data_IF_573356456773
#
_entry.id   IF_573356456773
#
_cell.length_a   1.000
_cell.length_b   1.000
_cell.length_c   1.000
_cell.angle_alpha   90.00
_cell.angle_beta   90.00
_cell.angle_gamma   90.00
#
_symmetry.space_group_name_H-M   'P 1'
#
loop_
_entity.id
_entity.type
_entity.pdbx_description
1 polymer ?
#
# COMPACT_ATOMS: atom_id res chain seq x y z
N UNK A 1 -7.80 28.47 0.45
CA UNK A 1 -9.11 28.74 -0.30
C UNK A 1 -9.03 29.29 -1.33
N UNK A 2 -8.71 30.78 -1.09
CA UNK A 2 -8.40 31.61 -1.74
C UNK A 2 -9.37 31.83 -3.74
N UNK A 3 -7.98 31.10 -4.18
CA UNK A 3 -7.44 30.37 -5.64
C UNK A 3 -9.03 29.84 -5.98
N UNK A 4 -9.68 28.95 -5.08
CA UNK A 4 -10.51 28.03 -5.58
C UNK A 4 -12.20 28.58 -5.57
N UNK A 5 -12.23 29.82 -4.32
CA UNK A 5 -13.37 30.55 -4.54
C UNK A 5 -13.23 31.52 -6.06
N UNK A 6 -11.87 31.87 -5.89
CA UNK A 6 -12.02 33.28 -7.49
C UNK A 6 -12.53 31.98 -8.77
N UNK A 7 -11.89 31.02 -8.96
CA UNK A 7 -12.64 30.17 -9.90
C UNK A 7 -13.73 29.67 -9.98
N UNK A 8 -14.12 29.32 -9.05
CA UNK A 8 -15.97 29.26 -8.67
C UNK A 8 -16.98 30.26 -9.35
N UNK A 9 -16.46 31.98 -8.65
CA UNK A 9 -16.99 32.64 -8.86
C UNK A 9 -17.09 32.96 -9.82
N UNK A 10 -15.90 33.20 -11.01
CA UNK A 10 -15.56 33.88 -11.88
C UNK A 10 -15.16 33.46 -13.26
N UNK A 11 -14.61 32.22 -13.47
CA UNK A 11 -14.62 31.32 -14.26
C UNK A 11 -15.93 30.38 -14.76
N UNK A 12 -16.23 30.77 -15.88
CA UNK A 12 -17.37 29.97 -16.67
C UNK A 12 -17.59 27.92 -15.93
N UNK A 13 -18.50 27.45 -16.48
CA UNK A 13 -18.14 26.23 -16.32
C UNK A 13 -17.60 25.70 -17.62
N UNK A 14 -16.57 24.05 -17.28
CA UNK A 14 -16.08 23.75 -18.14
C UNK A 14 -15.68 21.75 -17.96
N UNK A 15 -15.08 21.09 -19.06
CA UNK A 15 -15.03 19.89 -18.46
C UNK A 15 -13.47 19.96 -19.15
N UNK A 16 -12.87 18.67 -18.10
CA UNK A 16 -11.57 18.04 -18.78
C UNK A 16 -11.81 16.63 -19.22
N UNK A 17 -11.04 15.99 -19.96
CA UNK A 17 -11.26 15.20 -20.63
C UNK A 17 -9.98 13.89 -20.93
N UNK A 18 -9.61 13.13 -20.12
CA UNK A 18 -8.28 12.29 -20.11
C UNK A 18 -8.45 11.60 -21.11
N UNK A 19 -7.47 11.55 -22.52
CA UNK A 19 -6.99 11.08 -23.42
C UNK A 19 -5.62 10.35 -23.57
N UNK A 20 -5.86 8.63 -24.15
CA UNK A 20 -4.83 8.09 -24.34
C UNK A 20 -4.07 8.04 -25.42
N UNK A 21 -3.55 9.12 -25.64
CA UNK A 21 -2.92 9.51 -26.93
C UNK A 21 -1.79 10.39 -26.52
N UNK A 22 -0.67 10.67 -27.78
CA UNK A 22 0.10 11.45 -28.12
C UNK A 22 0.07 12.76 -27.87
N UNK A 23 0.83 13.74 -27.32
CA UNK A 23 0.74 15.18 -27.43
C UNK A 23 0.75 15.74 -28.74
N UNK A 24 1.38 15.07 -29.74
CA UNK A 24 1.09 15.57 -30.98
C UNK A 24 -0.23 15.39 -31.35
N UNK A 25 -0.95 14.52 -31.38
CA UNK A 25 -2.43 13.68 -31.48
C UNK A 25 -3.44 15.05 -30.68
N UNK A 26 -2.91 14.74 -29.77
CA UNK A 26 -3.90 15.49 -28.75
C UNK A 26 -3.77 17.52 -29.10
N UNK A 27 -2.52 17.80 -29.17
CA UNK A 27 -2.63 19.26 -30.07
C UNK A 27 -3.48 19.09 -31.13
N UNK A 28 -3.82 18.32 -31.97
CA UNK A 28 -4.11 17.95 -33.51
C UNK A 28 -6.22 18.20 -33.11
N UNK A 29 -6.12 17.19 -31.94
CA UNK A 29 -7.63 17.32 -31.27
C UNK A 29 -8.21 18.55 -30.73
N UNK A 30 -7.07 18.98 -29.91
CA UNK A 30 -7.26 20.68 -29.85
C UNK A 30 -7.73 21.54 -30.41
N UNK A 31 -6.86 21.75 -31.74
CA UNK A 31 -7.04 22.51 -32.65
C UNK A 31 -8.33 22.24 -33.63
N UNK A 32 -9.15 21.63 -33.47
CA UNK A 32 -10.06 20.46 -34.46
C UNK A 32 -11.33 21.00 -34.25
N UNK A 33 -11.41 21.84 -32.28
CA UNK A 33 -12.59 22.12 -31.33
C UNK A 33 -12.60 23.17 -31.03
N UNK A 34 -13.07 24.57 -31.84
CA UNK A 34 -12.23 25.71 -31.10
C UNK A 34 -12.99 25.70 -29.66
N UNK A 35 -12.15 26.25 -28.63
CA UNK A 35 -11.78 26.51 -27.13
C UNK A 35 -11.20 25.44 -26.51
N UNK A 36 -10.84 24.48 -27.02
CA UNK A 36 -10.49 23.44 -25.90
C UNK A 36 -8.47 23.80 -26.52
N UNK A 37 -8.08 22.89 -25.24
CA UNK A 37 -6.71 22.93 -25.08
C UNK A 37 -6.34 21.89 -24.34
N UNK A 38 -4.87 21.64 -24.79
CA UNK A 38 -4.04 21.18 -23.62
C UNK A 38 -3.77 21.60 -22.27
N UNK A 39 -4.70 21.15 -21.26
CA UNK A 39 -4.37 21.38 -20.17
C UNK A 39 -3.34 20.29 -19.40
N UNK A 40 -3.25 19.47 -19.73
CA UNK A 40 -1.92 18.43 -18.84
C UNK A 40 -1.40 17.36 -19.61
N UNK A 41 0.02 17.38 -19.63
CA UNK A 41 0.73 16.64 -20.55
C UNK A 41 1.11 15.43 -19.22
N UNK A 42 1.09 14.25 -19.11
CA UNK A 42 1.06 13.43 -17.98
C UNK A 42 1.89 12.46 -18.52
N UNK A 43 2.49 12.01 -19.58
CA UNK A 43 3.30 10.85 -20.30
C UNK A 43 3.09 11.04 -21.94
N UNK A 44 3.93 10.10 -22.18
CA UNK A 44 3.58 9.90 -23.74
C UNK A 44 2.32 9.40 -24.27
N UNK A 45 1.58 8.51 -23.93
CA UNK A 45 0.53 8.38 -24.17
C UNK A 45 -0.74 8.70 -22.96
N UNK A 46 -0.46 9.96 -22.33
CA UNK A 46 -1.48 10.25 -21.26
C UNK A 46 -1.42 11.81 -21.12
N UNK A 47 -2.56 11.96 -21.92
CA UNK A 47 -2.90 13.63 -22.15
C UNK A 47 -4.33 14.42 -21.72
N UNK A 48 -4.67 15.41 -21.08
CA UNK A 48 -5.76 15.54 -20.64
C UNK A 48 -5.94 17.49 -21.56
N UNK A 49 -7.18 17.23 -22.05
CA UNK A 49 -8.12 18.23 -22.77
C UNK A 49 -8.70 18.75 -22.31
N UNK A 50 -9.18 19.95 -22.37
CA UNK A 50 -9.59 20.83 -21.02
C UNK A 50 -10.32 22.00 -22.11
N UNK A 51 -11.80 22.01 -21.79
CA UNK A 51 -12.38 23.83 -22.44
C UNK A 51 -13.69 23.98 -21.66
N UNK A 52 -14.36 24.86 -22.55
CA UNK A 52 -15.76 24.95 -22.22
C UNK A 52 -16.69 24.06 -22.51
N UNK A 53 -18.14 23.84 -21.82
CA UNK A 53 -18.72 22.28 -21.95
C UNK A 53 -19.37 22.39 -23.28
N UNK A 54 -19.80 23.22 -23.90
CA UNK A 54 -20.10 23.31 -25.24
C UNK A 54 -18.99 22.81 -26.29
N UNK A 55 -17.96 23.12 -26.23
CA UNK A 55 -16.30 22.67 -26.75
C UNK A 55 -16.30 21.45 -26.58
N UNK A 56 -16.47 21.20 -25.23
CA UNK A 56 -15.93 19.41 -24.73
C UNK A 56 -17.20 18.88 -24.86
N UNK A 57 -18.10 19.02 -25.25
CA UNK A 57 -18.83 18.32 -26.03
C UNK A 57 -18.84 17.72 -27.23
N UNK A 58 -18.86 18.78 -27.97
CA UNK A 58 -18.15 18.79 -29.53
C UNK A 58 -17.14 17.32 -29.67
N UNK A 59 -15.92 17.85 -28.70
CA UNK A 59 -15.22 17.17 -28.36
C UNK A 59 -15.37 15.48 -28.06
N UNK A 60 -16.00 15.08 -27.40
CA UNK A 60 -16.09 13.83 -26.93
C UNK A 60 -17.02 13.10 -28.06
N UNK A 61 -18.22 13.62 -29.07
CA UNK A 61 -18.06 13.48 -30.30
C UNK A 61 -17.26 13.18 -31.05
N UNK A 62 -16.67 13.96 -31.49
CA UNK A 62 -15.32 13.26 -32.45
C UNK A 62 -14.37 12.73 -31.80
N UNK A 63 -14.36 12.23 -30.46
CA UNK A 63 -13.48 11.33 -30.09
C UNK A 63 -13.97 9.86 -30.41
N UNK A 64 -15.54 9.74 -30.00
CA UNK A 64 -16.14 8.55 -30.04
C UNK A 64 -16.23 8.36 -31.41
N UNK A 65 -16.53 9.34 -32.96
CA UNK A 65 -16.20 9.07 -34.35
C UNK A 65 -15.16 8.41 -34.33
N UNK A 66 -14.19 8.76 -33.92
CA UNK A 66 -12.52 8.17 -34.07
C UNK A 66 -12.68 7.06 -33.07
N UNK A 67 -12.92 6.76 -32.53
CA UNK A 67 -12.76 5.33 -31.40
C UNK A 67 -12.00 5.46 -30.90
N UNK A 68 -11.53 6.90 -30.11
CA UNK A 68 -10.99 6.97 -28.58
C UNK A 68 -11.53 7.22 -27.86
N UNK A 69 -11.10 6.07 -27.08
CA UNK A 69 -11.57 5.82 -25.49
C UNK A 69 -11.08 6.98 -24.57
N UNK A 70 -11.89 7.90 -24.06
CA UNK A 70 -11.39 9.05 -23.39
C UNK A 70 -12.67 8.58 -22.15
N UNK A 71 -11.84 9.54 -20.64
CA UNK A 71 -12.80 9.42 -20.08
C UNK A 71 -12.69 11.08 -18.99
N UNK A 72 -14.07 11.07 -19.12
CA UNK A 72 -14.24 12.76 -18.42
C UNK A 72 -14.01 13.09 -17.09
N UNK A 73 -13.32 13.47 -17.01
CA UNK A 73 -12.72 13.73 -15.31
C UNK A 73 -13.80 14.33 -14.21
N UNK A 74 -14.21 14.27 -13.13
CA UNK A 74 -15.18 14.66 -12.42
C UNK A 74 -14.72 16.10 -11.73
N UNK A 75 -15.30 16.82 -12.56
CA UNK A 75 -14.58 18.30 -11.71
C UNK A 75 -15.55 19.95 -13.29
N UNK A 76 -16.20 20.26 -12.48
CA UNK A 76 -16.88 21.25 -12.60
C UNK A 76 -16.43 22.38 -13.90
N UNK A 77 -14.97 22.11 -14.10
CA UNK A 77 -13.95 24.02 -14.65
C UNK A 77 -12.92 23.10 -15.37
N UNK A 78 -12.97 23.78 -16.49
CA UNK A 78 -11.43 23.57 -17.39
C UNK A 78 -9.93 24.29 -17.12
N UNK A 79 -9.31 23.60 -16.00
CA UNK A 79 -8.25 23.79 -15.57
C UNK A 79 -7.19 24.28 -16.02
N UNK A 80 -6.20 24.96 -16.48
CA UNK A 80 -5.14 24.97 -17.13
C UNK A 80 -5.46 25.94 -18.61
N UNK A 81 -6.21 26.80 -18.85
CA UNK A 81 -7.06 27.17 -20.10
C UNK A 81 -7.46 28.71 -19.96
N UNK A 82 -7.47 28.82 -20.85
CA UNK A 82 -8.23 30.13 -20.78
C UNK A 82 -9.73 30.26 -20.03
N UNK A 83 -10.34 29.76 -19.86
CA UNK A 83 -11.42 29.76 -18.88
C UNK A 83 -11.00 30.39 -17.28
N UNK A 84 -10.08 30.12 -17.28
CA UNK A 84 -9.37 30.64 -16.12
C UNK A 84 -9.00 32.12 -16.14
N UNK A 85 -8.83 32.63 -17.02
CA UNK A 85 -8.18 34.43 -17.01
C UNK A 85 -9.22 34.42 -16.37
N UNK A 86 -10.45 34.72 -16.41
CA UNK A 86 -11.51 35.89 -15.32
C UNK A 86 -10.92 35.68 -13.78
N UNK A 87 -10.20 35.11 -13.82
CA UNK A 87 -10.03 34.57 -11.85
C UNK A 87 -8.87 35.09 -11.58
N UNK A 88 -8.04 35.28 -12.84
CA UNK A 88 -6.23 35.33 -12.53
C UNK A 88 -6.13 37.11 -11.80
N UNK A 89 -6.40 38.39 -12.34
CA UNK A 89 -6.42 39.27 -11.71
C UNK A 89 -6.50 39.35 -10.05
N UNK A 90 -7.61 39.07 -9.73
CA UNK A 90 -8.10 38.63 -8.43
C UNK A 90 -6.80 37.39 -7.83
N UNK A 91 -6.68 36.91 -8.49
CA UNK A 91 -5.22 35.85 -8.12
C UNK A 91 -4.37 36.31 -7.74
N UNK A 92 -3.95 37.36 -8.40
CA UNK A 92 -2.59 38.07 -8.33
C UNK A 92 -2.75 39.09 -7.32
N UNK A 93 -3.65 39.91 -7.27
CA UNK A 93 -4.31 40.66 -5.89
C UNK A 93 -4.08 39.95 -5.03
N UNK A 94 -4.35 38.76 -4.55
CA UNK A 94 -4.46 38.05 -3.79
C UNK A 94 -3.12 37.14 -2.79
N UNK A 95 -2.57 37.09 -4.37
CA UNK A 95 -1.38 36.46 -3.52
C UNK A 95 -0.04 37.27 -3.66
N UNK A 96 -0.54 38.85 -4.14
CA UNK A 96 0.26 39.78 -3.57
C UNK A 96 0.12 40.31 -2.40
N UNK A 97 -0.72 39.80 -1.30
CA UNK A 97 -0.42 39.76 0.03
C UNK A 97 -0.38 39.47 1.10
N UNK A 98 0.78 37.76 -0.06
CA UNK A 98 1.42 37.31 0.89
C UNK A 98 3.16 37.50 0.89
N UNK A 99 3.34 36.93 1.76
CA UNK A 99 5.26 36.93 1.93
C UNK A 99 5.55 35.78 1.56
N UNK A 100 5.90 35.31 0.10
CA UNK A 100 6.47 34.39 -0.39
C UNK A 100 7.71 33.52 0.41
N UNK A 101 7.72 32.60 1.31
CA UNK A 101 9.20 32.19 1.31
C UNK A 101 10.20 31.61 0.50
N UNK A 102 11.45 31.22 0.33
CA UNK A 102 11.97 30.19 -0.64
C UNK A 102 12.05 28.88 -0.42
N UNK A 103 11.72 28.30 -1.17
CA UNK A 103 11.77 26.91 -1.01
C UNK A 103 13.36 26.29 -0.28
N UNK A 104 13.02 24.99 0.84
CA UNK A 104 14.29 25.02 1.40
C UNK A 104 14.84 23.69 0.74
N UNK A 105 14.17 22.97 -0.59
CA UNK A 105 14.59 21.82 -1.32
C UNK A 105 14.49 22.21 -2.50
N UNK A 106 15.02 21.22 -3.80
CA UNK A 106 14.87 21.70 -5.06
C UNK A 106 13.30 21.26 -5.19
N UNK A 107 13.33 21.90 -6.35
CA UNK A 107 11.68 22.17 -6.97
C UNK A 107 11.50 21.86 -8.46
N UNK A 108 11.03 20.91 -8.77
CA UNK A 108 10.47 20.40 -10.40
C UNK A 108 9.63 21.25 -10.68
N UNK A 109 9.69 22.38 -11.20
CA UNK A 109 7.90 23.15 -11.66
C UNK A 109 7.34 22.09 -13.07
N UNK A 110 6.14 22.03 -12.66
CA UNK A 110 4.70 21.66 -13.81
C UNK A 110 4.81 22.47 -14.37
N UNK A 111 5.49 23.91 -15.15
CA UNK A 111 5.25 24.58 -15.55
C UNK A 111 5.67 24.40 -16.87
N UNK A 112 7.19 23.95 -16.75
CA UNK A 112 8.27 24.28 -17.62
C UNK A 112 9.39 22.74 -17.22
N UNK A 113 9.03 21.73 -16.59
CA UNK A 113 9.90 20.70 -16.50
C UNK A 113 11.13 21.05 -15.45
N UNK A 114 11.68 21.86 -15.19
CA UNK A 114 12.94 22.63 -15.05
C UNK A 114 13.20 22.80 -13.44
N UNK A 115 14.17 22.28 -13.30
CA UNK A 115 14.64 22.34 -11.48
C UNK A 115 14.73 23.78 -11.25
N UNK A 116 14.29 24.09 -9.83
CA UNK A 116 14.56 25.35 -9.49
C UNK A 116 15.37 24.64 -7.97
N UNK A 117 16.19 25.42 -7.76
CA UNK A 117 17.11 25.52 -6.42
C UNK A 117 16.05 25.65 -5.19
N UNK A 118 16.80 24.99 -4.32
CA UNK A 118 16.64 25.60 -2.95
C UNK A 118 17.49 27.23 -2.25
N UNK A 119 16.55 28.04 -2.15
CA UNK A 119 16.40 29.21 -2.26
C UNK A 119 15.19 30.12 -2.98
N UNK A 120 15.03 29.53 -4.42
CA UNK A 120 14.05 30.01 -4.93
C UNK A 120 12.91 30.53 -4.89
N UNK A 121 11.73 31.41 -5.10
CA UNK A 121 11.04 32.02 -4.50
C UNK A 121 9.71 31.69 -5.80
N UNK A 122 8.83 30.95 -4.91
CA UNK A 122 7.49 31.23 -6.36
C UNK A 122 6.97 32.88 -6.24
N UNK A 123 7.00 33.43 -6.63
CA UNK A 123 5.97 35.02 -6.62
C UNK A 123 4.66 35.18 -7.72
N UNK A 124 4.46 36.11 -7.21
CA UNK A 124 2.88 35.78 -8.20
C UNK A 124 2.44 35.98 -9.59
N UNK A 125 3.51 36.40 -10.49
CA UNK A 125 3.47 35.75 -11.45
C UNK A 125 3.79 33.93 -12.21
N UNK A 126 4.46 33.70 -11.31
CA UNK A 126 4.35 32.09 -11.45
C UNK A 126 2.92 31.35 -11.41
N UNK A 127 2.82 31.79 -9.77
CA UNK A 127 1.24 31.74 -9.47
C UNK A 127 0.38 31.55 -10.74
N UNK A 128 0.32 32.60 -10.93
CA UNK A 128 -0.94 32.96 -12.12
C UNK A 128 -0.82 32.31 -13.41
N UNK A 129 0.54 32.24 -14.17
CA UNK A 129 0.80 31.38 -14.86
C UNK A 129 0.88 29.95 -14.41
N UNK A 130 1.00 29.51 -13.07
CA UNK A 130 0.68 27.62 -12.80
C UNK A 130 -1.25 27.73 -13.00
N UNK A 131 -1.58 28.51 -12.66
CA UNK A 131 -3.39 28.40 -12.95
C UNK A 131 -3.33 28.32 -14.42
N UNK A 132 -3.04 29.05 -15.11
CA UNK A 132 -3.35 29.18 -16.77
C UNK A 132 -3.06 28.24 -17.33
N UNK A 133 -1.38 28.05 -17.75
CA UNK A 133 -0.88 27.44 -18.49
C UNK A 133 -0.86 25.70 -17.96
N UNK A 134 -0.53 24.94 -18.93
CA UNK A 134 -0.85 23.32 -19.30
C UNK A 134 0.33 22.58 -17.63
N UNK A 135 -0.01 22.12 -17.97
CA UNK A 135 0.78 21.02 -16.22
C UNK A 135 1.72 20.33 -17.39
N UNK A 136 3.09 20.30 -16.78
CA UNK A 136 3.99 19.45 -17.75
C UNK A 136 4.65 17.92 -17.14
N UNK A 137 3.53 17.63 -16.92
CA UNK A 137 4.06 16.25 -15.34
C UNK A 137 5.17 15.31 -15.96
N UNK A 138 5.01 14.73 -17.32
CA UNK A 138 5.78 14.07 -18.24
C UNK A 138 7.45 14.50 -17.98
N UNK A 139 7.63 16.30 -18.43
CA UNK A 139 8.67 16.79 -18.28
C UNK A 139 9.17 16.47 -16.86
N UNK A 140 7.94 16.95 -15.82
CA UNK A 140 8.51 16.68 -14.07
C UNK A 140 9.39 15.17 -13.68
N UNK A 141 9.09 14.35 -14.44
CA UNK A 141 9.17 13.17 -14.22
C UNK A 141 10.58 12.87 -15.10
N UNK A 142 10.66 13.38 -16.43
CA UNK A 142 11.87 13.03 -16.87
C UNK A 142 13.10 13.91 -16.47
N UNK A 143 12.88 15.34 -15.87
CA UNK A 143 13.74 15.75 -14.72
C UNK A 143 14.41 15.18 -13.75
N UNK A 144 13.40 14.51 -12.88
CA UNK A 144 13.54 13.45 -12.15
C UNK A 144 14.30 12.15 -12.36
N UNK A 145 13.83 11.74 -13.53
CA UNK A 145 14.83 10.69 -14.15
C UNK A 145 16.07 10.81 -14.34
N UNK A 146 16.23 11.70 -15.08
CA UNK A 146 17.80 12.49 -15.53
C UNK A 146 18.51 13.15 -14.53
N UNK A 147 18.13 14.07 -13.29
CA UNK A 147 18.84 15.13 -12.37
C UNK A 147 19.24 14.09 -11.78
N UNK A 148 18.40 13.17 -10.87
CA UNK A 148 18.17 13.16 -9.41
C UNK A 148 18.38 10.83 -9.75
N UNK A 149 19.85 10.68 -9.89
CA UNK A 149 20.08 8.92 -10.26
C UNK A 149 19.83 8.33 -9.37
N UNK A 150 20.21 9.44 -8.33
CA UNK A 150 19.86 9.05 -6.22
C UNK A 150 18.54 8.92 -6.17
N UNK A 151 17.64 9.29 -6.34
CA UNK A 151 16.41 9.27 -5.80
C UNK A 151 15.59 7.58 -6.25
N UNK A 152 15.93 6.79 -5.25
CA UNK A 152 15.64 5.28 -5.02
C UNK A 152 14.01 5.21 -5.00
N UNK A 153 13.34 6.31 -4.71
CA UNK A 153 12.37 6.27 -4.53
C UNK A 153 11.19 7.41 -4.43
N UNK A 154 9.73 7.51 -4.84
CA UNK A 154 8.97 8.19 -4.88
C UNK A 154 7.98 8.42 -4.07
N UNK A 155 7.22 9.38 -3.68
CA UNK A 155 5.82 9.92 -2.73
C UNK A 155 5.67 10.45 -3.17
N UNK A 156 3.72 10.08 -3.48
CA UNK A 156 2.46 10.52 -3.84
C UNK A 156 2.08 11.14 -2.11
N UNK A 157 1.96 12.35 -2.19
CA UNK A 157 1.47 13.17 -0.85
C UNK A 157 -0.14 13.39 -1.38
N UNK A 158 -1.00 12.31 -1.34
CA UNK A 158 -2.55 12.40 -1.56
C UNK A 158 -3.57 11.69 -1.34
N UNK A 159 -4.74 12.23 -1.82
CA UNK A 159 -5.79 11.01 -1.07
C UNK A 159 -5.94 9.97 -2.22
N UNK A 160 -5.01 9.49 -3.54
CA UNK A 160 -5.21 8.69 -4.57
C UNK A 160 -3.75 8.56 -4.59
N UNK A 161 -3.77 7.51 -5.66
CA UNK A 161 -2.78 6.68 -6.39
C UNK A 161 -2.45 7.26 -7.49
N UNK A 162 -2.64 8.29 -8.26
CA UNK A 162 -2.75 9.09 -9.71
C UNK A 162 -1.48 8.95 -10.19
N UNK A 163 -0.47 9.92 -9.17
CA UNK A 163 0.54 10.23 -9.62
C UNK A 163 1.94 8.88 -9.26
N UNK A 164 1.83 7.98 -8.60
CA UNK A 164 2.51 6.85 -8.25
C UNK A 164 2.38 5.89 -9.98
N UNK A 165 1.31 5.99 -9.97
CA UNK A 165 0.98 5.45 -11.86
C UNK A 165 1.45 5.89 -12.74
N UNK A 166 1.53 6.96 -12.45
CA UNK A 166 2.06 7.77 -13.58
C UNK A 166 3.43 7.91 -14.07
N UNK A 167 4.16 7.52 -12.70
CA UNK A 167 5.82 7.45 -12.01
C UNK A 167 6.10 6.21 -12.35
N UNK A 168 5.30 5.36 -12.10
CA UNK A 168 6.14 3.72 -12.56
C UNK A 168 5.67 3.45 -14.13
N UNK A 169 4.77 4.43 -14.82
CA UNK A 169 5.01 3.92 -16.36
C UNK A 169 6.50 4.85 -16.57
N UNK A 170 6.59 6.33 -16.25
CA UNK A 170 7.46 6.68 -17.16
C UNK A 170 8.98 6.40 -16.34
N UNK A 171 9.32 6.07 -15.06
CA UNK A 171 10.34 5.92 -14.88
C UNK A 171 10.57 4.52 -14.25
N UNK A 172 10.18 2.94 -15.29
CA UNK A 172 10.65 2.14 -14.98
C UNK A 172 11.57 1.62 -14.07
N UNK A 173 11.49 1.04 -12.87
CA UNK A 173 12.76 0.45 -12.26
C UNK A 173 12.93 1.17 -10.66
N UNK A 174 11.86 2.59 -10.76
CA UNK A 174 11.97 3.02 -9.71
C UNK A 174 10.53 2.92 -8.94
N UNK A 175 10.90 2.77 -7.57
CA UNK A 175 9.58 2.62 -6.92
C UNK A 175 8.46 3.98 -6.37
N UNK A 176 7.41 4.19 -6.62
CA UNK A 176 6.62 4.70 -6.38
C UNK A 176 5.24 4.68 -5.55
N UNK A 177 5.11 5.32 -4.30
CA UNK A 177 4.78 4.66 -3.55
C UNK A 177 3.19 6.36 -2.78
N UNK A 178 2.22 5.46 -3.13
CA UNK A 178 1.04 6.66 -2.14
C UNK A 178 0.82 6.29 -0.92
N UNK A 179 1.02 8.04 -0.15
CA UNK A 179 0.59 7.97 1.09
C UNK A 179 -0.78 7.78 1.61
N UNK A 180 -2.02 7.53 0.35
CA UNK A 180 -2.74 7.55 1.07
C UNK A 180 -4.02 6.92 -0.40
N UNK A 181 -4.87 6.51 0.00
CA UNK A 181 -5.86 5.45 -1.05
C UNK A 181 -7.16 5.54 -0.24
N UNK A 182 -8.16 5.99 -1.34
CA UNK A 182 -9.91 5.83 -1.06
C UNK A 182 -10.02 4.65 -0.36
N UNK A 183 -10.72 4.59 0.87
CA UNK A 183 -11.60 3.75 1.65
C UNK A 183 -10.32 2.93 1.85
N UNK A 184 -9.50 3.04 2.23
CA UNK A 184 -8.28 2.20 2.94
C UNK A 184 -7.56 2.47 4.20
N UNK A 185 -8.15 3.78 4.52
CA UNK A 185 -7.39 4.06 5.86
C UNK A 185 -5.90 4.42 6.36
N UNK A 186 -5.08 4.21 6.99
CA UNK A 186 -4.13 4.33 7.28
C UNK A 186 -2.87 3.22 6.59
N UNK A 187 -3.38 2.28 5.94
CA UNK A 187 -2.50 1.42 5.50
C UNK A 187 -1.49 1.92 4.97
N UNK A 188 -2.02 2.17 3.88
CA UNK A 188 -0.91 2.88 2.63
C UNK A 188 0.12 3.79 3.13
N UNK A 189 0.00 4.60 4.35
CA UNK A 189 1.21 5.10 5.09
C UNK A 189 2.27 4.14 5.45
N UNK A 190 1.24 3.32 6.21
CA UNK A 190 2.62 2.14 6.53
C UNK A 190 2.92 1.71 5.34
N UNK A 191 2.80 1.13 4.97
CA UNK A 191 3.19 0.18 3.52
C UNK A 191 4.19 1.19 2.70
N UNK A 192 3.64 2.31 2.49
CA UNK A 192 4.94 3.73 2.45
C UNK A 192 6.06 3.47 3.43
N UNK A 193 6.19 3.54 4.10
CA UNK A 193 7.02 3.66 5.63
C UNK A 193 7.85 2.68 5.48
N UNK A 194 7.26 1.37 4.84
CA UNK A 194 7.75 0.01 5.26
C UNK A 194 8.99 0.48 3.81
N UNK A 195 8.08 0.62 2.62
CA UNK A 195 9.17 0.79 1.33
C UNK A 195 10.23 1.81 1.48
N UNK A 196 9.99 3.15 1.99
CA UNK A 196 10.72 3.84 2.49
C UNK A 196 12.04 2.97 3.30
N UNK A 197 11.75 2.14 4.36
CA UNK A 197 12.87 2.18 4.83
C UNK A 197 13.58 0.95 4.23
N UNK A 198 12.54 -0.52 3.72
CA UNK A 198 13.27 -1.20 2.63
C UNK A 198 14.31 -0.29 1.31
N UNK A 199 14.23 0.74 1.11
CA UNK A 199 14.83 1.59 0.39
C UNK A 199 16.32 2.13 0.96
N UNK A 200 16.52 1.81 2.58
CA UNK A 200 17.20 2.59 3.00
C UNK A 200 16.61 3.73 3.46
N UNK A 201 15.86 4.51 3.49
CA UNK A 201 15.22 6.11 3.67
C UNK A 201 15.54 6.01 5.10
N UNK A 202 16.06 7.19 5.83
CA UNK A 202 16.20 7.30 7.01
C UNK A 202 15.07 7.75 8.29
N UNK A 203 13.75 6.70 8.36
CA UNK A 203 12.88 7.03 8.61
C UNK A 203 13.00 7.08 10.26
N UNK A 204 12.09 8.45 10.65
CA UNK A 204 12.38 8.70 12.15
C UNK A 204 10.80 7.86 12.73
N UNK A 205 11.25 6.38 12.84
CA UNK A 205 9.85 5.83 13.56
C UNK A 205 9.42 6.39 15.14
N UNK A 206 10.36 7.47 15.75
CA UNK A 206 9.76 7.85 16.81
C UNK A 206 9.27 8.78 16.81
N UNK A 207 8.96 9.93 15.41
CA UNK A 207 8.38 11.13 15.49
C UNK A 207 6.61 10.33 14.54
N UNK A 208 6.96 8.99 13.54
CA UNK A 208 5.96 8.45 12.98
C UNK A 208 5.24 7.62 13.90
N UNK A 209 5.68 6.66 14.89
CA UNK A 209 4.77 6.38 16.12
C UNK A 209 4.28 7.61 17.07
N UNK A 210 4.49 8.59 17.01
CA UNK A 210 3.83 9.28 18.17
C UNK A 210 2.84 9.68 18.49
N UNK A 211 1.87 9.49 19.29
CA UNK A 211 0.80 9.51 20.02
C UNK A 211 0.12 8.41 19.61
N UNK A 212 0.39 7.69 18.97
CA UNK A 212 -0.16 5.97 18.96
C UNK A 212 0.10 5.07 20.38
N UNK A 213 0.19 5.78 21.56
CA UNK A 213 0.11 4.79 22.66
C UNK A 213 0.95 3.48 22.46
N UNK A 214 1.85 3.26 21.68
CA UNK A 214 3.31 2.26 21.82
C UNK A 214 4.14 2.29 22.92
N UNK A 215 3.87 0.87 23.55
CA UNK A 215 5.04 0.65 24.61
C UNK A 215 6.01 -0.32 24.38
N UNK A 216 7.21 0.26 24.61
CA UNK A 216 8.38 -1.07 24.67
C UNK A 216 7.81 -2.38 25.61
N UNK A 217 7.84 -3.48 24.51
CA UNK A 217 7.99 -4.89 24.67
C UNK A 217 9.13 -5.74 24.46
N UNK A 218 9.44 -6.51 25.73
CA UNK A 218 10.34 -7.43 25.37
C UNK A 218 10.38 -8.08 23.76
N UNK A 219 11.62 -8.56 22.94
CA UNK A 219 11.18 -8.69 21.82
C UNK A 219 12.60 -9.97 21.79
N UNK A 220 12.41 -10.79 20.75
CA UNK A 220 13.20 -11.77 20.35
C UNK A 220 14.48 -10.95 20.38
N UNK A 221 16.22 -11.68 21.02
CA UNK A 221 17.27 -10.84 20.86
C UNK A 221 17.75 -11.46 19.38
N UNK A 222 18.30 -10.54 19.03
CA UNK A 222 19.02 -10.57 17.51
C UNK A 222 19.51 -12.12 17.14
N UNK A 223 19.60 -12.61 16.26
CA UNK A 223 19.84 -13.54 15.58
C UNK A 223 20.88 -13.80 14.89
N UNK A 224 22.39 -13.66 15.93
CA UNK A 224 23.78 -14.16 15.32
C UNK A 224 23.84 -15.69 14.64
N UNK A 225 24.52 -15.00 13.52
CA UNK A 225 25.46 -15.70 12.68
C UNK A 225 26.59 -16.10 13.06
N UNK A 226 25.99 -17.36 14.15
CA UNK A 226 27.65 -18.13 14.99
C UNK A 226 28.37 -18.70 14.04
N UNK A 227 29.90 -18.25 13.95
CA UNK A 227 30.79 -19.13 13.69
C UNK A 227 31.70 -19.38 14.79
N UNK A 228 32.39 -20.24 14.68
CA UNK A 228 33.49 -21.26 15.36
C UNK A 228 34.61 -19.84 15.06
N UNK A 229 35.27 -19.19 16.13
CA UNK A 229 36.16 -18.52 16.26
C UNK A 229 37.01 -19.26 17.57
N UNK A 230 38.31 -19.83 17.44
CA UNK A 230 38.76 -20.34 18.46
C UNK A 230 40.19 -20.70 17.91
N UNK A 231 40.66 -19.95 18.91
CA UNK A 231 42.80 -19.91 18.76
C UNK A 231 43.22 -20.33 19.20
N UNK A 232 42.47 -21.51 20.82
CA UNK A 232 43.24 -22.17 21.71
C UNK A 232 43.32 -23.77 20.76
N UNK A 233 44.15 -24.43 22.06
CA UNK A 233 44.58 -25.68 21.53
C UNK A 233 43.31 -26.35 21.22
N UNK A 234 42.81 -27.39 20.74
CA UNK A 234 41.60 -28.30 20.22
C UNK A 234 40.48 -28.49 21.67
N UNK A 235 39.59 -27.87 21.44
CA UNK A 235 38.95 -28.61 22.72
C UNK A 235 38.53 -29.84 23.10
N UNK A 236 39.63 -30.49 23.78
CA UNK A 236 38.86 -31.97 24.57
C UNK A 236 38.52 -32.37 25.03
N UNK A 237 37.08 -31.47 25.38
CA UNK A 237 36.50 -31.41 26.31
C UNK A 237 35.60 -32.55 25.59
N UNK A 238 35.48 -34.10 26.65
CA UNK A 238 34.84 -35.00 25.78
C UNK A 238 33.36 -34.28 25.31
N UNK A 239 32.72 -34.26 24.08
CA UNK A 239 31.65 -33.65 23.61
C UNK A 239 30.71 -35.05 24.43
N UNK A 240 29.62 -34.74 25.00
CA UNK A 240 29.10 -35.61 25.83
C UNK A 240 28.47 -36.11 24.03
N UNK A 241 28.81 -37.68 24.34
CA UNK A 241 28.68 -38.81 23.63
C UNK A 241 26.66 -37.93 22.78
N UNK A 242 26.86 -37.59 21.95
CA UNK A 242 25.38 -37.11 21.04
C UNK A 242 24.88 -38.22 21.60
N UNK A 243 23.87 -37.99 22.38
CA UNK A 243 22.69 -39.05 22.32
C UNK A 243 22.69 -39.99 21.25
N UNK A 244 22.45 -40.84 20.98
CA UNK A 244 22.43 -41.52 19.61
C UNK A 244 21.14 -41.21 19.21
N UNK A 245 20.97 -40.28 18.11
CA UNK A 245 19.94 -39.78 17.67
C UNK A 245 18.83 -40.18 18.03
N UNK A 246 17.99 -40.04 18.73
CA UNK A 246 16.30 -40.96 18.92
C UNK A 246 16.29 -40.94 17.05
N UNK A 247 16.30 -42.22 16.64
CA UNK A 247 16.56 -41.85 14.87
C UNK A 247 15.50 -41.21 14.54
N UNK A 248 15.39 -40.12 14.33
CA UNK A 248 13.93 -39.53 13.90
C UNK A 248 13.26 -40.07 13.04
N UNK A 249 12.33 -40.65 13.60
CA UNK A 249 11.52 -40.93 12.82
C UNK A 249 10.72 -39.64 11.97
N UNK A 250 11.12 -39.23 10.86
CA UNK A 250 11.81 -38.44 10.40
C UNK A 250 9.93 -38.08 10.51
N UNK A 251 9.88 -37.17 10.91
CA UNK A 251 8.95 -36.17 10.74
C UNK A 251 9.37 -34.96 9.55
N UNK A 252 8.41 -35.55 8.46
CA UNK A 252 9.29 -35.21 7.27
C UNK A 252 9.61 -34.02 6.55
N UNK A 253 11.22 -34.13 6.70
CA UNK A 253 11.42 -32.54 6.13
C UNK A 253 11.21 -32.29 4.71
N UNK A 254 10.36 -31.61 4.60
CA UNK A 254 9.67 -31.56 3.34
C UNK A 254 10.87 -31.54 2.29
N UNK A 255 10.73 -32.56 2.02
CA UNK A 255 11.56 -33.88 0.27
C UNK A 255 11.80 -32.26 -0.19
N UNK A 256 13.79 -32.40 -0.66
CA UNK A 256 13.83 -31.34 -2.02
C UNK A 256 12.80 -31.67 -2.99
N UNK A 257 12.42 -32.53 -3.34
CA UNK A 257 11.48 -32.95 -4.03
C UNK A 257 10.15 -32.02 -3.79
N UNK A 258 9.73 -32.49 -2.35
CA UNK A 258 8.30 -31.58 -2.25
C UNK A 258 8.36 -30.35 -2.39
N UNK A 259 9.29 -29.56 -1.73
CA UNK A 259 9.95 -27.85 -2.51
C UNK A 259 9.63 -27.74 -3.92
N UNK A 260 10.51 -28.30 -4.28
CA UNK A 260 10.36 -28.52 -5.77
C UNK A 260 9.13 -29.21 -6.61
N UNK A 261 8.26 -29.81 -6.36
CA UNK A 261 6.60 -30.20 -6.51
C UNK A 261 5.70 -28.89 -5.92
N UNK A 262 5.87 -28.73 -4.72
CA UNK A 262 5.31 -27.21 -3.85
C UNK A 262 5.19 -26.31 -5.00
N UNK A 263 6.59 -25.88 -5.91
CA UNK A 263 7.20 -24.58 -6.28
C UNK A 263 6.75 -24.87 -8.34
N UNK A 264 6.61 -26.12 -8.40
CA UNK A 264 5.85 -26.34 -9.38
C UNK A 264 4.55 -26.23 -10.06
N UNK A 265 3.59 -26.37 -8.17
CA UNK A 265 2.41 -26.77 -8.34
C UNK A 265 1.93 -25.10 -8.57
N UNK A 266 2.80 -24.23 -7.72
CA UNK A 266 2.67 -22.81 -7.93
C UNK A 266 3.11 -22.02 -9.54
N UNK A 267 4.07 -22.73 -9.85
CA UNK A 267 3.89 -22.25 -11.04
C UNK A 267 2.54 -22.58 -12.30
N UNK A 268 2.45 -23.92 -12.67
CA UNK A 268 1.68 -24.20 -12.93
C UNK A 268 0.20 -23.22 -12.42
N UNK A 269 -1.00 -23.18 -11.56
CA UNK A 269 -1.55 -22.46 -11.09
C UNK A 269 -1.44 -21.16 -11.65
N UNK A 270 0.35 -20.40 -11.84
CA UNK A 270 0.09 -19.55 -12.00
C UNK A 270 0.21 -18.83 -13.57
N UNK A 271 0.52 -19.71 -14.01
CA UNK A 271 0.35 -19.80 -15.52
C UNK A 271 -1.49 -19.88 -15.97
N UNK A 272 -2.17 -20.29 -15.33
CA UNK A 272 -3.68 -20.85 -15.05
C UNK A 272 -4.21 -19.15 -15.26
N UNK A 273 -3.92 -18.96 -14.18
CA UNK A 273 -4.62 -17.64 -13.42
C UNK A 273 -3.83 -16.88 -14.12
N UNK A 274 -3.02 -16.51 -15.12
CA UNK A 274 -2.88 -15.47 -15.97
C UNK A 274 -3.50 -15.40 -17.64
N UNK A 275 -3.74 -17.17 -17.40
CA UNK A 275 -4.33 -17.67 -19.19
C UNK A 275 -5.63 -17.24 -19.01
N UNK A 276 -6.69 -17.35 -17.60
CA UNK A 276 -7.72 -16.71 -17.09
C UNK A 276 -8.13 -15.29 -17.41
N UNK A 277 -6.98 -14.78 -16.75
CA UNK A 277 -6.93 -13.29 -16.03
C UNK A 277 -6.74 -12.29 -18.18
N UNK A 278 -5.91 -13.32 -18.85
CA UNK A 278 -5.95 -12.57 -20.01
C UNK A 278 -6.59 -12.35 -20.27
N UNK A 279 -7.94 -13.75 -20.62
CA UNK A 279 -8.90 -14.69 -21.55
C UNK A 279 -10.20 -13.32 -20.99
N UNK A 280 -10.13 -12.98 -19.73
CA UNK A 280 -11.26 -11.94 -19.58
C UNK A 280 -11.21 -10.51 -19.83
N UNK A 281 -9.95 -10.36 -19.79
CA UNK A 281 -9.52 -8.71 -19.56
C UNK A 281 -9.32 -8.55 -21.37
N UNK A 282 -9.18 -9.75 -22.27
CA UNK A 282 -9.13 -9.36 -23.42
C UNK A 282 -7.69 -9.13 -23.77
N UNK A 283 -6.99 -9.31 -22.93
CA UNK A 283 -4.97 -9.28 -22.88
C UNK A 283 -4.75 -10.52 -23.61
N UNK A 284 -3.32 -10.44 -24.19
CA UNK A 284 -2.34 -11.25 -24.25
C UNK A 284 -2.06 -12.22 -23.10
N UNK A 285 -1.23 -13.27 -22.76
CA UNK A 285 -0.66 -13.48 -21.37
C UNK A 285 0.57 -13.17 -21.16
N UNK A 286 1.35 -12.70 -21.96
CA UNK A 286 2.60 -11.82 -22.09
C UNK A 286 2.19 -10.26 -21.48
N UNK A 287 1.34 -9.86 -21.64
CA UNK A 287 0.86 -8.47 -20.98
C UNK A 287 0.67 -8.76 -19.72
N UNK A 288 0.60 -9.45 -18.98
CA UNK A 288 0.07 -9.52 -17.42
C UNK A 288 1.39 -10.22 -16.81
N UNK A 289 2.01 -9.26 -15.98
CA UNK A 289 2.88 -9.67 -15.26
C UNK A 289 2.64 -10.20 -13.85
N UNK A 290 3.56 -11.65 -13.12
CA UNK A 290 3.02 -12.03 -12.41
C UNK A 290 2.75 -11.38 -11.31
N UNK A 291 3.43 -10.06 -11.14
CA UNK A 291 3.26 -9.66 -9.86
C UNK A 291 2.32 -8.02 -9.85
N UNK A 292 1.53 -8.09 -11.38
CA UNK A 292 0.83 -7.35 -11.44
C UNK A 292 -0.24 -7.39 -10.36
N UNK A 293 -0.79 -5.83 -10.05
CA UNK A 293 -1.71 -6.00 -9.29
C UNK A 293 -2.89 -6.17 -10.32
N UNK A 294 -4.43 -7.15 -10.02
CA UNK A 294 -5.51 -7.32 -10.52
C UNK A 294 -6.50 -6.16 -10.44
N UNK A 295 -5.87 -4.90 -10.00
CA UNK A 295 -6.55 -3.67 -10.00
C UNK A 295 -5.77 -2.83 -11.34
N UNK A 296 -4.03 -2.97 -11.30
CA UNK A 296 -3.30 -2.09 -12.72
C UNK A 296 -3.80 -2.71 -13.92
N UNK A 297 -4.27 -3.74 -13.61
CA UNK A 297 -4.70 -4.53 -15.00
C UNK A 297 -5.94 -3.76 -15.77
N UNK A 298 -6.89 -3.02 -14.84
CA UNK A 298 -8.24 -2.55 -15.15
C UNK A 298 -8.88 -3.35 -14.94
N UNK A 299 -9.18 -4.68 -14.19
CA UNK A 299 -10.40 -5.11 -14.13
C UNK A 299 -11.45 -4.21 -13.31
N UNK A 300 -12.60 -4.77 -13.85
CA UNK A 300 -13.50 -4.50 -13.39
C UNK A 300 -14.50 -5.74 -11.89
N UNK A 301 -15.02 -5.55 -11.19
CA UNK A 301 -15.25 -6.58 -10.16
C UNK A 301 -16.01 -7.48 -10.76
N UNK A 302 -16.80 -7.44 -11.37
CA UNK A 302 -17.60 -8.23 -12.26
C UNK A 302 -17.17 -8.97 -13.25
N UNK A 303 -15.71 -8.58 -14.00
CA UNK A 303 -14.71 -9.88 -14.86
C UNK A 303 -14.11 -10.46 -13.58
N UNK A 304 -13.80 -9.97 -12.04
CA UNK A 304 -13.15 -10.58 -11.16
C UNK A 304 -13.77 -11.73 -10.75
N UNK A 305 -15.26 -12.05 -10.76
CA UNK A 305 -15.83 -12.60 -10.23
C UNK A 305 -16.06 -14.47 -11.14
N UNK A 306 -15.91 -13.42 -12.43
CA UNK A 306 -15.79 -14.37 -13.89
C UNK A 306 -14.37 -15.39 -13.63
N UNK A 307 -13.11 -14.86 -13.47
CA UNK A 307 -12.01 -15.22 -12.98
C UNK A 307 -11.92 -16.14 -11.82
N UNK A 308 -12.40 -15.67 -10.67
CA UNK A 308 -12.65 -16.54 -9.71
C UNK A 308 -13.37 -18.13 -9.65
N UNK A 309 -14.67 -17.59 -10.55
CA UNK A 309 -15.40 -18.34 -10.56
C UNK A 309 -14.81 -19.86 -11.55
N UNK A 310 -14.08 -19.92 -12.24
CA UNK A 310 -13.36 -20.20 -13.82
C UNK A 310 -12.25 -20.91 -12.53
N UNK A 311 -11.76 -20.39 -11.81
CA UNK A 311 -10.62 -20.61 -10.99
C UNK A 311 -11.08 -21.83 -9.78
N UNK A 312 -12.39 -21.41 -9.32
CA UNK A 312 -12.75 -22.33 -8.13
C UNK A 312 -13.22 -23.42 -9.01
N UNK A 313 -13.71 -23.45 -10.16
CA UNK A 313 -14.16 -24.39 -10.73
C UNK A 313 -13.49 -25.61 -11.17
N UNK A 314 -12.13 -25.34 -11.39
CA UNK A 314 -11.39 -25.77 -12.23
C UNK A 314 -10.19 -26.63 -10.57
N UNK A 315 -9.77 -25.74 -9.88
CA UNK A 315 -8.95 -25.96 -9.10
C UNK A 315 -9.75 -26.29 -7.94
N UNK A 316 -11.23 -26.53 -7.95
CA UNK A 316 -11.67 -27.05 -6.77
C UNK A 316 -11.83 -26.24 -5.09
N UNK A 317 -10.65 -25.02 -5.35
CA UNK A 317 -10.93 -24.01 -3.89
C UNK A 317 -11.77 -22.76 -4.03
N UNK A 318 -12.27 -22.62 -3.06
CA UNK A 318 -13.21 -21.46 -3.00
C UNK A 318 -11.90 -20.48 -2.38
N UNK A 319 -11.91 -19.28 -3.14
CA UNK A 319 -11.23 -17.81 -3.04
C UNK A 319 -12.41 -16.70 -2.61
N UNK A 320 -12.40 -16.44 -1.76
CA UNK A 320 -13.41 -15.21 -1.50
C UNK A 320 -12.28 -13.99 -2.20
N UNK A 321 -13.27 -13.02 -2.04
CA UNK A 321 -13.11 -11.48 -2.99
C UNK A 321 -12.24 -11.05 -2.03
N UNK A 322 -12.45 -11.29 -0.33
CA UNK A 322 -11.48 -10.72 0.56
C UNK A 322 -10.15 -11.44 0.72
N UNK A 323 -9.89 -12.44 0.50
CA UNK A 323 -9.04 -13.02 0.27
C UNK A 323 -8.16 -12.55 -1.12
N UNK A 324 -9.09 -12.54 -2.15
CA UNK A 324 -8.26 -11.77 -3.67
C UNK A 324 -7.90 -10.62 -3.41
N UNK A 325 -8.40 -9.49 -2.95
CA UNK A 325 -7.76 -8.04 -2.42
C UNK A 325 -7.82 -7.94 -1.48
N UNK A 326 -7.22 -8.65 -0.50
CA UNK A 326 -6.38 -8.34 1.02
C UNK A 326 -5.18 -9.04 0.82
N UNK A 327 -4.91 -10.46 0.63
CA UNK A 327 -3.88 -11.47 0.91
C UNK A 327 -3.73 -11.83 -0.44
N UNK A 328 -3.96 -11.80 -1.37
CA UNK A 328 -3.37 -12.13 -2.85
C UNK A 328 -2.55 -11.26 -3.20
N UNK A 329 -3.77 -10.00 -3.93
CA UNK A 329 -3.25 -9.01 -4.73
C UNK A 329 -2.80 -8.95 -5.59
N UNK A 330 -2.05 -10.15 -6.50
CA UNK A 330 -1.43 -10.30 -7.59
C UNK A 330 -1.60 -11.61 -8.29
N UNK A 331 -1.69 -11.87 -9.13
CA UNK A 331 -1.27 -13.41 -9.72
C UNK A 331 -0.88 -14.44 -9.06
N UNK A 332 0.86 -14.27 -8.95
CA UNK A 332 1.80 -14.92 -8.12
C UNK A 332 0.91 -15.35 -6.45
N UNK A 333 0.40 -13.86 -5.73
CA UNK A 333 0.07 -14.01 -4.43
C UNK A 333 -1.23 -15.29 -4.12
N UNK A 334 -1.99 -15.21 -5.49
CA UNK A 334 -3.30 -15.96 -5.71
C UNK A 334 -3.22 -17.45 -6.10
N UNK A 335 -1.90 -17.76 -6.54
CA UNK A 335 -1.03 -19.08 -7.05
C UNK A 335 -0.78 -19.45 -5.30
N UNK A 336 -0.39 -18.70 -4.87
CA UNK A 336 0.29 -19.16 -3.54
C UNK A 336 -0.77 -19.97 -2.71
N UNK A 337 -2.03 -19.19 -2.44
CA UNK A 337 -2.60 -19.73 -2.02
C UNK A 337 -4.37 -20.57 -2.68
N UNK A 338 -3.74 -20.76 -3.59
CA UNK A 338 -4.81 -21.54 -4.16
C UNK A 338 -3.89 -23.21 -4.19
N UNK A 339 -2.56 -23.37 -4.74
CA UNK A 339 -1.69 -24.19 -4.46
C UNK A 339 -1.35 -24.56 -2.86
N UNK A 340 -1.47 -23.77 -1.85
CA UNK A 340 -1.40 -24.21 -0.59
C UNK A 340 -2.69 -24.73 0.01
N UNK A 341 -4.34 -24.43 -0.89
CA UNK A 341 -5.44 -25.04 -0.14
C UNK A 341 -5.59 -26.29 -1.55
N UNK A 342 -4.93 -26.64 -2.47
CA UNK A 342 -5.62 -27.56 -3.25
C UNK A 342 -4.44 -28.99 -3.04
N UNK A 343 -3.69 -28.78 -2.32
CA UNK A 343 -2.64 -29.87 -1.57
C UNK A 343 -3.79 -30.20 -0.38
N UNK A 344 -3.99 -32.06 -0.33
CA UNK A 344 -4.86 -32.69 0.34
C UNK A 344 -4.47 -32.73 1.96
N UNK A 345 -4.67 -32.67 2.94
CA UNK A 345 -4.59 -32.78 4.11
C UNK A 345 -3.85 -34.08 4.58
N UNK A 346 -3.20 -34.07 5.22
CA UNK A 346 -2.59 -35.80 5.85
C UNK A 346 -3.55 -36.02 6.99
N UNK A 347 -4.28 -37.47 6.83
CA UNK A 347 -5.26 -37.54 7.51
C UNK A 347 -4.79 -37.26 9.20
N UNK A 348 -6.19 -37.28 9.93
CA UNK A 348 -5.58 -37.15 11.77
C UNK A 348 -5.40 -38.25 11.84
N UNK A 349 -4.42 -38.17 12.85
CA UNK A 349 -3.72 -38.85 13.89
C UNK A 349 -4.42 -38.88 15.13
N UNK A 350 -4.71 -39.93 15.80
CA UNK A 350 -5.54 -39.74 17.03
C UNK A 350 -4.18 -39.15 18.36
N UNK A 351 -4.47 -38.41 19.18
CA UNK A 351 -4.01 -38.35 20.49
C UNK A 351 -3.99 -39.27 21.15
N UNK A 352 -2.59 -40.20 21.66
CA UNK A 352 -2.23 -41.01 22.38
C UNK A 352 -2.66 -40.02 23.56
N UNK A 353 -3.13 -41.41 24.94
CA UNK A 353 -3.39 -41.41 26.11
C UNK A 353 -2.13 -40.82 26.93
N UNK A 354 -2.41 -39.96 27.93
CA UNK A 354 -1.15 -39.51 28.95
C UNK A 354 -0.49 -40.90 29.29
N UNK A 355 1.40 -40.98 29.17
CA UNK A 355 1.68 -41.10 29.71
C UNK A 355 2.35 -40.32 31.64
N UNK A 356 2.27 -41.52 32.38
CA UNK A 356 2.58 -41.11 33.65
C UNK A 356 3.96 -39.91 34.47
N UNK A 357 3.88 -39.46 35.40
CA UNK A 357 4.68 -38.38 35.73
C UNK A 357 5.91 -39.10 36.08
N UNK A 358 7.23 -39.00 36.31
CA UNK A 358 8.44 -39.54 36.80
C UNK A 358 8.57 -38.99 38.12
N UNK A 359 8.89 -40.02 39.32
CA UNK A 359 9.14 -39.30 40.52
C UNK A 359 10.30 -38.95 40.37
N UNK A 360 9.97 -37.67 41.64
CA UNK A 360 11.34 -36.94 42.23
C UNK A 360 12.22 -37.35 42.12
N UNK A 361 13.89 -36.77 41.73
CA UNK A 361 15.06 -36.96 42.23
C UNK A 361 15.41 -36.04 43.30
N UNK A 362 16.00 -36.30 44.38
CA UNK A 362 16.85 -35.35 45.68
C UNK A 362 17.71 -34.42 45.43
N UNK A 363 17.24 -32.87 45.71
CA UNK A 363 17.36 -31.35 45.66
C UNK A 363 18.96 -31.21 46.49
N UNK A 364 19.85 -32.16 46.59
CA UNK A 364 20.89 -32.41 47.61
C UNK A 364 22.55 -31.95 47.25
N UNK A 365 22.57 -31.95 46.21
CA UNK A 365 24.04 -31.91 45.80
C UNK A 365 24.48 -30.79 44.49
N UNK A 366 23.40 -29.72 44.53
CA UNK A 366 24.49 -28.18 43.82
C UNK A 366 24.10 -27.32 44.33
N UNK A 367 24.51 -27.33 46.15
CA UNK A 367 24.80 -26.26 46.51
C UNK A 367 26.09 -25.85 46.91
N UNK A 368 27.52 -26.44 46.37
CA UNK A 368 28.92 -26.54 46.62
C UNK A 368 29.83 -26.32 45.65
N UNK A 369 29.57 -25.39 44.92
CA UNK A 369 30.51 -24.62 44.00
C UNK A 369 30.38 -23.62 43.31
N UNK A 370 30.08 -22.13 44.15
CA UNK A 370 30.43 -21.01 43.31
C UNK A 370 30.49 -19.69 44.71
N UNK A 371 31.03 -19.91 45.31
CA UNK A 371 31.43 -19.09 46.64
C UNK A 371 32.55 -18.46 45.91
N UNK A 372 32.62 -17.15 45.43
CA UNK A 372 33.47 -15.47 45.32
C UNK A 372 32.29 -14.78 44.58
N UNK A 373 32.30 -13.85 45.43
CA UNK A 373 31.57 -12.31 44.71
C UNK A 373 32.58 -11.50 44.30
N UNK A 374 32.02 -10.82 42.79
CA UNK A 374 33.09 -9.59 42.58
C UNK A 374 32.68 -8.46 43.22
N UNK A 375 33.82 -7.48 42.60
CA UNK A 375 33.87 -6.63 43.65
C UNK A 375 32.90 -5.40 43.32
N UNK A 376 32.44 -4.48 44.27
CA UNK A 376 31.21 -3.65 44.14
C UNK A 376 31.84 -2.28 43.00
N UNK A 377 30.72 -1.99 41.78
CA UNK A 377 30.81 -0.36 41.49
C UNK A 377 29.84 0.08 42.11
N UNK A 378 29.92 1.26 42.51
CA UNK A 378 29.30 2.41 42.77
C UNK A 378 27.85 2.25 42.76
N UNK A 379 26.78 2.68 43.80
CA UNK A 379 25.07 2.53 43.88
C UNK A 379 25.01 4.29 44.37
N UNK A 380 25.16 5.12 43.44
CA UNK A 380 24.12 6.23 43.76
C UNK A 380 22.69 6.00 42.71
N UNK A 381 21.97 5.26 43.30
CA UNK A 381 20.15 5.71 42.93
C UNK A 381 19.20 4.84 43.17
N UNK A 382 19.79 3.99 44.43
CA UNK A 382 17.89 3.38 44.40
C UNK A 382 17.39 4.55 45.91
N UNK A 383 16.53 5.71 45.11
CA UNK A 383 14.94 5.56 45.77
C UNK A 383 14.18 5.83 44.62
N UNK A 384 12.70 5.50 45.36
CA UNK A 384 11.33 5.82 44.36
C UNK A 384 10.91 4.39 43.76
N UNK A 385 11.13 3.16 44.10
CA UNK A 385 9.92 2.08 43.43
C UNK A 385 9.15 2.08 44.87
N UNK A 386 8.58 2.44 45.23
CA UNK A 386 7.37 2.06 46.34
C UNK A 386 5.99 2.73 45.88
N UNK A 387 4.74 1.51 45.38
CA UNK A 387 3.29 1.99 45.93
C UNK A 387 2.95 2.71 44.51
N UNK A 388 2.53 1.94 43.70
CA UNK A 388 1.05 2.11 43.15
C UNK A 388 1.08 0.54 43.03
N UNK A 389 -0.62 0.05 43.25
CA UNK A 389 -0.67 -1.56 43.19
C UNK A 389 -1.46 -1.41 41.24
N UNK A 390 -0.75 -1.75 40.53
CA UNK A 390 -1.57 -2.47 39.35
C UNK A 390 -1.45 -3.07 39.05
N UNK A 391 -2.70 -3.72 40.21
CA UNK A 391 -3.48 -4.98 39.85
C UNK A 391 -3.68 -5.47 38.66
N UNK A 392 -3.01 -6.43 37.68
CA UNK A 392 -3.27 -7.16 36.20
C UNK A 392 -4.58 -7.51 36.45
N UNK A 393 -5.32 -7.44 35.45
CA UNK A 393 -6.72 -8.23 35.43
C UNK A 393 -6.41 -9.44 35.13
N UNK A 394 -7.46 -10.83 35.93
CA UNK A 394 -6.99 -12.25 36.00
C UNK A 394 -7.42 -12.59 34.72
N UNK A 395 -7.02 -13.74 34.65
CA UNK A 395 -8.08 -14.02 33.08
C UNK A 395 -9.49 -14.49 33.53
N UNK A 396 -9.74 -14.79 34.57
CA UNK A 396 -11.49 -14.81 35.05
C UNK A 396 -11.99 -13.29 34.60
N UNK A 397 -11.33 -11.93 34.79
CA UNK A 397 -12.11 -11.07 34.84
C UNK A 397 -11.86 -10.52 33.11
N UNK A 398 -11.06 -10.97 32.43
CA UNK A 398 -10.88 -11.26 30.70
C UNK A 398 -12.12 -12.08 30.42
N UNK A 399 -12.52 -12.95 30.74
CA UNK A 399 -13.50 -14.06 30.24
C UNK A 399 -14.81 -13.42 30.73
N UNK A 400 -14.94 -12.77 31.60
CA UNK A 400 -16.08 -12.14 32.21
C UNK A 400 -16.63 -10.70 31.40
N UNK A 401 -15.35 -10.13 31.09
CA UNK A 401 -15.66 -8.90 30.12
C UNK A 401 -15.94 -9.39 28.75
N UNK A 402 -15.46 -10.39 28.31
CA UNK A 402 -15.85 -11.49 26.88
C UNK A 402 -17.26 -11.47 26.82
N UNK A 403 -17.43 -11.92 27.69
CA UNK A 403 -19.07 -12.63 27.98
C UNK A 403 -20.08 -11.65 27.70
N UNK A 404 -19.92 -10.23 28.40
CA UNK A 404 -20.42 -9.33 28.77
C UNK A 404 -20.50 -8.33 27.51
N UNK A 405 -19.78 -8.18 26.99
CA UNK A 405 -19.18 -7.81 25.36
C UNK A 405 -20.13 -8.99 24.91
N UNK A 406 -20.26 -9.95 24.49
CA UNK A 406 -21.29 -10.78 23.63
C UNK A 406 -22.60 -10.78 23.85
N UNK A 407 -22.84 -10.49 24.94
CA UNK A 407 -24.53 -10.30 25.63
C UNK A 407 -24.81 -8.96 25.13
N UNK A 408 -24.00 -7.41 25.32
CA UNK A 408 -24.42 -6.65 24.60
C UNK A 408 -24.53 -6.49 23.15
N UNK A 409 -23.28 -7.33 22.63
CA UNK A 409 -23.70 -7.26 20.78
C UNK A 409 -25.00 -7.73 20.59
N UNK A 410 -25.29 -8.51 21.26
CA UNK A 410 -26.43 -9.52 20.98
C UNK A 410 -28.03 -8.96 21.13
N UNK A 411 -27.57 -8.25 22.45
CA UNK A 411 -28.97 -6.84 22.78
C UNK A 411 -29.27 -6.46 21.94
N UNK A 412 -27.91 -5.10 21.46
CA UNK A 412 -27.99 -4.55 19.65
C UNK A 412 -28.59 -5.10 18.62
N UNK A 413 -28.62 -6.38 18.37
CA UNK A 413 -28.51 -7.25 16.91
C UNK A 413 -30.34 -7.11 17.26
N UNK A 414 -30.82 -7.53 18.42
CA UNK A 414 -31.98 -7.77 18.92
C UNK A 414 -33.08 -6.15 18.40
N UNK A 415 -32.03 -5.36 19.15
CA UNK A 415 -32.98 -4.05 18.84
C UNK A 415 -32.86 -3.80 17.64
N UNK A 416 -31.97 -3.62 16.88
CA UNK A 416 -31.73 -3.46 15.31
C UNK A 416 -32.90 -4.35 14.72
N UNK A 417 -33.09 -5.78 15.10
CA UNK A 417 -34.46 -6.32 14.43
C UNK A 417 -35.68 -5.74 14.99
N UNK A 418 -35.78 -5.38 15.83
CA UNK A 418 -36.95 -4.79 16.16
C UNK A 418 -37.42 -3.49 15.78
N UNK A 419 -36.31 -2.91 15.49
CA UNK A 419 -36.72 -1.28 14.38
C UNK A 419 -36.64 -1.41 13.35
N UNK A 420 -36.05 -2.81 12.72
CA UNK A 420 -36.59 -2.90 11.31
C UNK A 420 -37.67 -3.68 11.07
N UNK A 421 -38.74 -4.51 12.06
CA UNK A 421 -39.80 -4.61 12.32
C UNK A 421 -40.98 -3.54 12.33
N UNK A 422 -40.45 -2.65 13.15
CA UNK A 422 -41.33 -1.88 13.42
C UNK A 422 -41.82 -0.32 12.23
N UNK A 423 -40.06 -0.49 11.20
CA UNK A 423 -40.43 0.38 10.07
C UNK A 423 -40.77 -0.11 9.20
N UNK A 424 -40.97 -1.46 8.81
CA UNK A 424 -41.58 -2.51 8.17
C UNK A 424 -43.35 -2.65 8.65
N UNK A 425 -43.52 -2.46 9.64
CA UNK A 425 -45.31 -2.14 10.12
C UNK A 425 -45.36 -0.75 9.80
N UNK A 426 -44.58 0.36 9.71
CA UNK A 426 -44.94 1.57 9.04
C UNK A 426 -45.56 2.22 8.14
N UNK A 427 -44.38 1.36 6.70
CA UNK A 427 -44.46 1.63 5.66
C UNK A 427 -45.54 0.22 4.87
N UNK A 428 -46.45 -0.18 5.55
CA UNK A 428 -47.56 -1.30 5.34
C UNK A 428 -49.18 -0.43 5.27
N UNK A 429 -48.90 0.92 6.00
CA UNK A 429 -50.38 1.91 6.28
C UNK A 429 -50.30 2.64 5.16
#
# INVERSE_FOLDING_TARGET
AGRGRLMRERCAPGAMVAVPTDTHTARRLAAEVPGVELAVMNGEHSQVLAGPAAAMARLTELLAERGIHARTLPMLHAFHTAVMDPALDGLRELVGGVEPRPVRVPFVSGLDGRTRPAGWVPDADYLVRQTREPVRFADVLGELGASYDNVGTLVEIGPHTTLSGLARHALPGRAAHPTLRRGAGLAPLWDTAAGLYRAGAPVDWRAFMAGTGGRRIPLPGYRFQHKDYWTGPENHLPRPAQPEQPVLREQPTRDGAEVAQDEAAVERVLQHIIKVTAKHLSYDTSEIAEDASFFDLGADSLQMIGVLRELEEEHRVKVSMRELFEEAGTARGLAVIIAGKATPAPATAAFPAPVAAPAPVAEAERRAAHDTPPAPVDATRQDAYATREDAYATRQEVEELRRQLQQLTQVQLQLMGQLSQLLTAQAGR
#
